data_IF_174427211207
#
_entry.id   IF_174427211207
#
_cell.length_a   1.000
_cell.length_b   1.000
_cell.length_c   1.000
_cell.angle_alpha   90.00
_cell.angle_beta   90.00
_cell.angle_gamma   90.00
#
_symmetry.space_group_name_H-M   'P 1'
#
loop_
_entity.id
_entity.type
_entity.pdbx_description
1 polymer ?
#
# COMPACT_ATOMS: atom_id res chain seq x y z
N UNK A 1 2.27 4.42 8.54
CA UNK A 1 1.43 4.50 6.61
C UNK A 1 1.98 6.10 6.07
N UNK A 2 2.42 7.36 6.27
CA UNK A 2 3.49 8.54 5.44
C UNK A 2 4.93 7.56 4.98
N UNK A 3 5.71 6.48 5.42
CA UNK A 3 6.64 6.32 4.60
C UNK A 3 6.35 5.36 3.15
N UNK A 4 5.00 4.41 3.09
CA UNK A 4 4.93 4.05 2.01
C UNK A 4 3.89 5.15 0.99
N UNK A 5 2.94 5.73 1.94
CA UNK A 5 2.62 7.07 0.73
C UNK A 5 3.17 7.67 0.26
N UNK A 6 5.02 8.20 0.68
CA UNK A 6 5.57 8.95 0.15
C UNK A 6 6.42 8.12 -1.03
N UNK A 7 6.35 6.10 -0.87
CA UNK A 7 7.21 5.69 -2.14
C UNK A 7 6.01 5.17 -2.93
N UNK A 8 4.90 5.29 -2.72
CA UNK A 8 3.98 5.28 -3.91
C UNK A 8 3.82 6.78 -4.61
N UNK A 9 3.99 7.78 -3.89
CA UNK A 9 3.49 8.64 -4.69
C UNK A 9 5.24 9.32 -5.51
N UNK A 10 6.06 8.67 -5.24
CA UNK A 10 7.98 8.39 -5.70
C UNK A 10 6.89 7.70 -6.81
N UNK A 11 7.07 6.86 -6.97
CA UNK A 11 6.99 5.21 -7.96
C UNK A 11 6.05 5.83 -8.97
N UNK A 12 4.76 6.43 -8.81
CA UNK A 12 3.89 6.68 -9.67
C UNK A 12 4.31 8.07 -10.03
N UNK A 13 5.38 9.04 -9.68
CA UNK A 13 5.83 10.27 -10.64
C UNK A 13 7.03 10.13 -11.61
N UNK A 14 7.79 8.82 -11.04
CA UNK A 14 8.74 8.53 -12.04
C UNK A 14 8.15 7.89 -13.09
N UNK A 15 7.10 7.34 -13.18
CA UNK A 15 6.00 6.56 -14.29
C UNK A 15 5.08 7.99 -14.96
N UNK A 16 5.77 9.00 -14.44
CA UNK A 16 4.85 10.15 -14.67
C UNK A 16 3.21 10.19 -15.06
N UNK A 17 2.83 9.29 -13.95
CA UNK A 17 1.45 9.64 -14.09
C UNK A 17 0.36 10.34 -12.87
N UNK A 18 -0.77 10.47 -13.40
CA UNK A 18 -1.74 11.25 -12.91
C UNK A 18 -2.73 10.74 -11.85
N UNK A 19 -2.31 9.27 -11.88
CA UNK A 19 -3.55 8.09 -10.89
C UNK A 19 -2.78 7.24 -10.78
N UNK A 20 -3.06 6.38 -9.50
CA UNK A 20 -2.63 5.44 -9.25
C UNK A 20 -3.77 4.49 -8.98
N UNK A 21 -4.10 3.57 -9.81
CA UNK A 21 -5.65 2.77 -9.78
C UNK A 21 -6.04 1.70 -8.68
N UNK A 22 -4.21 1.16 -8.21
CA UNK A 22 -4.55 -0.08 -7.59
C UNK A 22 -3.27 -0.11 -7.05
N UNK A 23 -3.02 -0.57 -5.50
CA UNK A 23 -2.29 -0.93 -5.10
C UNK A 23 -2.34 -2.24 -3.96
N UNK A 24 -1.39 -3.02 -4.39
CA UNK A 24 -1.09 -4.09 -3.65
C UNK A 24 0.00 -4.53 -2.43
N UNK A 25 -0.44 -4.78 -1.65
CA UNK A 25 0.39 -4.93 -0.15
C UNK A 25 0.21 -6.61 0.46
N UNK A 26 1.46 -6.75 1.22
CA UNK A 26 1.18 -7.74 2.08
C UNK A 26 1.74 -7.20 3.77
N UNK A 27 0.53 -7.80 4.49
CA UNK A 27 0.82 -7.37 5.69
C UNK A 27 1.84 -8.70 6.63
N UNK A 28 2.71 -8.43 7.16
CA UNK A 28 3.37 -9.70 7.92
C UNK A 28 2.35 -10.30 9.17
N UNK A 29 2.81 -11.54 9.49
CA UNK A 29 2.16 -12.20 10.12
C UNK A 29 2.07 -11.56 11.83
N UNK A 30 3.03 -10.82 12.16
CA UNK A 30 3.47 -10.06 13.54
C UNK A 30 3.50 -8.52 13.45
N UNK A 31 2.79 -7.88 12.10
CA UNK A 31 2.73 -6.65 11.97
C UNK A 31 1.60 -5.43 12.75
N UNK A 32 0.85 -6.79 13.24
CA UNK A 32 0.10 -6.13 13.85
C UNK A 32 -1.58 -5.47 13.26
N UNK A 33 -1.22 -5.87 11.95
CA UNK A 33 -1.71 -4.68 10.85
C UNK A 33 -2.74 -5.97 10.26
N UNK A 34 -4.55 -5.73 10.43
CA UNK A 34 -5.12 -6.36 9.58
C UNK A 34 -5.35 -5.72 7.82
N UNK A 35 -5.92 -5.99 7.21
CA UNK A 35 -6.10 -5.70 5.58
C UNK A 35 -7.59 -4.73 6.13
N UNK A 36 -8.18 -4.41 7.00
CA UNK A 36 -9.46 -4.05 6.72
C UNK A 36 -8.40 -2.51 7.51
N UNK A 37 -7.87 -2.98 8.74
CA UNK A 37 -7.42 -0.93 9.55
C UNK A 37 -6.34 -0.85 8.27
N UNK A 38 -5.57 -1.16 7.58
CA UNK A 38 -5.11 -0.75 6.85
C UNK A 38 -4.83 0.31 5.72
N UNK A 39 -6.86 -0.36 5.23
CA UNK A 39 -7.44 0.10 4.25
C UNK A 39 -7.94 1.62 4.63
N UNK A 40 -8.64 1.70 5.80
CA UNK A 40 -8.75 3.04 6.39
C UNK A 40 -7.95 3.85 6.61
N UNK A 41 -6.86 3.75 7.35
CA UNK A 41 -5.56 4.46 7.48
C UNK A 41 -4.93 4.70 5.61
N UNK A 42 -5.04 4.14 4.59
CA UNK A 42 -4.60 4.23 3.53
C UNK A 42 -5.86 5.27 3.46
N UNK A 43 -6.78 5.24 2.92
CA UNK A 43 -8.39 6.30 2.10
C UNK A 43 -7.87 7.44 3.12
N UNK A 44 -7.43 7.69 4.53
CA UNK A 44 -7.28 8.93 5.02
C UNK A 44 -6.34 9.45 4.27
N UNK A 45 -5.15 8.84 4.30
CA UNK A 45 -3.88 9.57 4.09
C UNK A 45 -3.75 9.54 1.98
N UNK A 46 -4.34 9.06 1.62
CA UNK A 46 -4.39 9.21 0.22
C UNK A 46 -5.68 10.50 -0.08
N UNK A 47 -6.23 10.76 0.79
CA UNK A 47 -7.18 12.05 0.33
C UNK A 47 -6.39 13.02 -0.34
N UNK A 48 -6.69 13.43 -1.24
CA UNK A 48 -6.19 14.80 -1.70
C UNK A 48 -4.76 14.48 -2.35
N UNK A 49 -4.41 13.20 -2.91
CA UNK A 49 -3.12 12.47 -3.83
C UNK A 49 -4.10 12.15 -4.81
N UNK A 50 -2.70 11.64 -5.96
CA UNK A 50 -2.59 10.80 -6.94
C UNK A 50 -3.18 9.50 -6.98
N UNK A 51 -3.61 8.78 -5.30
CA UNK A 51 -3.30 7.73 -5.40
C UNK A 51 -5.14 7.69 -4.19
N UNK A 52 -5.51 8.63 -4.27
CA UNK A 52 -7.09 8.66 -3.75
C UNK A 52 -8.12 7.71 -4.84
N UNK A 53 -8.99 6.72 -3.94
CA UNK A 53 -9.87 5.89 -4.54
C UNK A 53 -9.44 4.78 -5.38
N UNK A 54 -7.49 4.69 -4.98
CA UNK A 54 -6.93 3.53 -5.56
C UNK A 54 -7.96 2.13 -4.99
N UNK A 55 -7.45 1.29 -5.91
CA UNK A 55 -8.11 -0.25 -4.77
C UNK A 55 -7.11 -0.58 -4.17
N UNK A 56 -7.46 -1.17 -2.70
CA UNK A 56 -6.46 -1.52 -2.22
C UNK A 56 -6.24 -3.11 -1.65
N UNK A 57 -5.97 -3.69 -2.55
CA UNK A 57 -5.53 -5.45 -2.77
C UNK A 57 -4.45 -5.72 -1.05
N UNK A 58 -5.03 -5.63 -0.02
CA UNK A 58 -4.00 -6.02 0.77
C UNK A 58 -4.02 -7.65 1.24
N UNK A 59 -3.20 -8.41 1.36
CA UNK A 59 -2.57 -9.72 1.59
C UNK A 59 -2.38 -9.94 3.08
N UNK A 60 -3.03 -10.66 4.12
CA UNK A 60 -2.42 -11.14 5.30
C UNK A 60 -1.75 -12.28 5.07
N UNK A 61 -0.28 -11.93 6.15
CA UNK A 61 0.94 -13.21 5.74
C UNK A 61 0.09 -13.95 7.15
N UNK A 62 0.37 -15.51 6.97
CA UNK A 62 0.21 -16.27 8.29
C UNK A 62 1.34 -16.37 8.17
N UNK A 63 3.17 -16.49 7.38
CA UNK A 63 4.25 -16.82 8.02
C UNK A 63 4.94 -15.98 8.80
N UNK A 64 5.02 -16.74 10.00
CA UNK A 64 6.35 -15.66 11.04
C UNK A 64 7.20 -16.15 10.90
N UNK A 65 7.86 -16.97 9.81
CA UNK A 65 9.01 -17.03 9.84
C UNK A 65 9.87 -15.90 8.67
N UNK A 66 8.76 -15.06 7.86
CA UNK A 66 8.79 -14.84 6.51
C UNK A 66 10.00 -13.22 7.04
N UNK A 67 10.78 -13.19 6.52
CA UNK A 67 12.03 -11.92 7.21
C UNK A 67 11.51 -10.54 7.53
N UNK A 68 10.33 -10.02 6.54
CA UNK A 68 9.05 -9.15 6.76
C UNK A 68 7.97 -9.61 7.52
N UNK A 69 7.83 -10.30 8.39
CA UNK A 69 6.83 -10.25 8.93
C UNK A 69 6.35 -9.64 10.17
N UNK A 70 7.16 -8.75 10.47
CA UNK A 70 6.70 -7.64 11.34
C UNK A 70 5.92 -6.52 10.86
N UNK A 71 6.52 -6.53 9.30
CA UNK A 71 6.37 -5.29 8.26
C UNK A 71 5.31 -5.40 7.41
N UNK A 72 5.39 -4.04 6.58
CA UNK A 72 4.08 -3.65 5.74
C UNK A 72 4.96 -3.77 4.60
N UNK A 73 4.55 -4.53 3.13
CA UNK A 73 5.16 -4.87 2.41
C UNK A 73 4.89 -4.33 1.20
N UNK A 74 5.04 -3.20 0.22
CA UNK A 74 4.56 -2.80 -1.13
C UNK A 74 4.70 -4.22 -1.89
N UNK A 75 3.71 -4.71 -2.53
CA UNK A 75 4.01 -5.71 -3.56
C UNK A 75 4.03 -4.87 -5.15
N UNK A 76 3.39 -4.16 -5.52
CA UNK A 76 3.06 -3.55 -6.72
C UNK A 76 1.83 -2.16 -6.30
N UNK A 77 1.92 -1.25 -7.30
CA UNK A 77 1.06 -0.39 -7.89
C UNK A 77 0.72 -0.34 -9.23
N UNK A 78 -0.36 -0.53 -9.61
CA UNK A 78 -0.97 0.12 -10.98
C UNK A 78 -1.10 1.55 -11.25
N UNK A 79 -0.87 1.82 -12.11
CA UNK A 79 -1.27 3.14 -12.44
C UNK A 79 -2.27 3.57 -14.02
N UNK A 80 -3.29 4.79 -13.91
CA UNK A 80 -3.24 5.37 -15.17
C UNK A 80 -2.66 4.74 -16.15
N UNK A 81 -3.01 4.35 -17.51
CA UNK A 81 -2.09 4.92 -18.77
C UNK A 81 -2.79 6.09 -19.25
#
# INVERSE_FOLDING_TARGET
>A
MDHLMNKILSLAKEEQTTKVTKISVKLGALSHMSAQHFKEHFDIAAKGTIAQDAEIEAEESQDIHDPNATRVVLKSIDVAS
#
